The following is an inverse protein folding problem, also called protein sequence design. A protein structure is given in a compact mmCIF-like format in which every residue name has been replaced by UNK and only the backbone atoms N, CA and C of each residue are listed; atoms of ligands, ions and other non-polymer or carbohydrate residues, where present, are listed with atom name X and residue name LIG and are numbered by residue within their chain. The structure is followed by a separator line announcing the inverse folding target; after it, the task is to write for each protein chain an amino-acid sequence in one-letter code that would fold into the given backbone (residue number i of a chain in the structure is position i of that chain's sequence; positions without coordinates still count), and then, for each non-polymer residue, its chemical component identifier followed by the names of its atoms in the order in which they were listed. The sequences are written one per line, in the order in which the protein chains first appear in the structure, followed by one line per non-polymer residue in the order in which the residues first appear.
data_IF_290020217132
#
_entry.id   IF_290020217132
#
_cell.length_a   1.000
_cell.length_b   1.000
_cell.length_c   1.000
_cell.angle_alpha   90.00
_cell.angle_beta   90.00
_cell.angle_gamma   90.00
#
_symmetry.space_group_name_H-M   'P 1'
#
loop_
_entity.id
_entity.type
_entity.pdbx_description
1 polymer ?
#
# COMPACT_ATOMS: atom_id res chain seq x y z
N UNK A 1 -33.73 -29.94 17.66
CA UNK A 1 -32.71 -29.57 18.64
C UNK A 1 -30.98 -29.26 18.01
N UNK A 2 -31.04 -30.58 17.97
CA UNK A 2 -29.29 -30.93 17.33
C UNK A 2 -29.23 -30.40 16.77
N UNK A 3 -29.90 -30.07 15.13
CA UNK A 3 -29.04 -29.85 14.06
C UNK A 3 -29.34 -28.14 13.77
N UNK A 4 -30.05 -27.30 14.98
CA UNK A 4 -30.17 -26.37 14.91
C UNK A 4 -28.55 -25.59 15.25
N UNK A 5 -28.23 -26.28 16.47
CA UNK A 5 -26.87 -25.90 17.53
C UNK A 5 -25.85 -26.40 15.87
N UNK A 6 -25.40 -27.65 15.64
CA UNK A 6 -24.59 -27.92 14.70
C UNK A 6 -24.35 -26.67 13.53
N UNK A 7 -25.21 -26.44 12.69
CA UNK A 7 -25.62 -25.23 11.99
C UNK A 7 -24.47 -24.09 12.60
N UNK A 8 -25.50 -23.36 13.53
CA UNK A 8 -24.64 -22.26 14.33
C UNK A 8 -23.08 -22.63 14.94
N UNK A 9 -22.57 -23.22 15.54
CA UNK A 9 -21.21 -23.88 15.16
C UNK A 9 -20.45 -23.81 14.33
N UNK A 10 -20.87 -24.36 13.12
CA UNK A 10 -20.55 -24.02 11.67
C UNK A 10 -20.19 -22.70 11.49
N UNK A 11 -21.06 -22.13 11.45
CA UNK A 11 -21.01 -21.05 10.53
C UNK A 11 -20.05 -19.90 11.55
N UNK A 12 -20.01 -19.99 13.49
CA UNK A 12 -18.68 -19.63 14.00
C UNK A 12 -17.70 -19.89 13.53
N UNK A 13 -17.40 -20.85 12.97
CA UNK A 13 -15.86 -21.38 12.44
C UNK A 13 -15.37 -20.81 11.43
N UNK A 14 -16.80 -20.38 10.24
CA UNK A 14 -16.55 -20.20 9.22
C UNK A 14 -15.97 -18.74 9.34
N UNK A 15 -16.66 -18.14 10.09
CA UNK A 15 -16.28 -16.79 10.21
C UNK A 15 -15.38 -16.38 11.06
N UNK A 16 -14.84 -17.04 12.48
CA UNK A 16 -13.32 -17.39 12.73
C UNK A 16 -12.50 -17.23 11.79
N UNK A 17 -12.28 -18.17 10.50
CA UNK A 17 -11.57 -18.96 9.82
C UNK A 17 -11.53 -17.19 8.75
N UNK A 18 -12.45 -17.19 8.72
CA UNK A 18 -12.31 -15.74 7.66
C UNK A 18 -11.78 -14.16 8.47
N UNK A 19 -12.18 -14.44 9.78
CA UNK A 19 -10.78 -12.74 10.25
C UNK A 19 -9.81 -12.86 10.54
N UNK A 20 -9.67 -14.73 10.28
CA UNK A 20 -7.96 -14.71 10.79
C UNK A 20 -7.25 -14.54 9.64
N UNK A 21 -8.29 -15.48 8.61
CA UNK A 21 -7.11 -15.17 7.01
C UNK A 21 -7.15 -13.52 6.57
N UNK A 22 -7.92 -12.86 7.14
CA UNK A 22 -7.86 -11.27 7.34
C UNK A 22 -6.70 -10.85 7.90
N UNK A 23 -7.07 -11.22 9.01
CA UNK A 23 -5.85 -10.51 10.19
C UNK A 23 -4.51 -10.88 9.78
N UNK A 24 -4.01 -12.20 9.26
CA UNK A 24 -3.07 -12.55 8.28
C UNK A 24 -2.76 -12.19 7.43
N UNK A 25 -3.31 -11.25 6.57
CA UNK A 25 -3.27 -10.74 5.37
C UNK A 25 -3.08 -9.40 5.76
N UNK A 26 -3.41 -8.51 6.53
CA UNK A 26 -3.24 -7.54 6.97
C UNK A 26 -1.81 -7.32 7.70
N UNK A 27 -1.37 -8.42 8.44
CA UNK A 27 -0.37 -8.67 9.27
C UNK A 27 0.90 -8.75 8.43
N UNK A 28 0.84 -9.27 6.94
CA UNK A 28 1.73 -9.50 6.03
C UNK A 28 1.61 -8.43 4.99
N UNK A 29 0.75 -7.92 4.82
CA UNK A 29 0.64 -6.22 4.12
C UNK A 29 1.52 -5.03 4.53
N UNK A 30 1.19 -5.06 5.70
CA UNK A 30 2.28 -4.01 6.93
C UNK A 30 3.86 -4.17 7.36
N UNK A 31 3.89 -5.56 6.94
CA UNK A 31 5.45 -5.62 6.95
C UNK A 31 5.70 -5.72 5.91
N UNK A 32 5.28 -5.94 4.76
CA UNK A 32 5.90 -5.57 3.20
C UNK A 32 6.42 -4.31 2.92
N UNK A 33 4.74 -3.38 3.30
CA UNK A 33 5.02 -1.86 3.37
C UNK A 33 5.89 -1.32 4.12
N UNK A 34 6.16 -1.79 4.91
CA UNK A 34 7.48 -1.19 6.08
C UNK A 34 8.89 -1.67 5.23
N UNK A 35 9.33 -2.44 5.33
CA UNK A 35 10.44 -3.31 4.20
C UNK A 35 10.45 -2.30 2.93
N UNK A 36 9.19 -2.40 2.02
CA UNK A 36 9.19 -1.52 0.99
C UNK A 36 10.46 0.05 1.20
N UNK A 37 9.23 0.81 2.40
CA UNK A 37 9.84 1.93 2.69
C UNK A 37 11.18 2.29 3.37
N UNK A 38 11.87 0.91 4.13
CA UNK A 38 13.17 1.12 4.62
C UNK A 38 14.06 0.55 2.78
N UNK A 39 13.77 0.26 2.08
CA UNK A 39 14.38 -0.02 0.85
C UNK A 39 14.49 1.37 -0.04
N UNK A 40 13.27 1.73 0.00
CA UNK A 40 13.33 3.43 -0.69
C UNK A 40 14.59 4.30 0.15
N UNK A 41 14.83 4.08 1.34
CA UNK A 41 15.52 4.95 2.03
C UNK A 41 17.13 4.63 1.97
N UNK A 42 17.41 3.48 0.93
CA UNK A 42 18.56 3.26 0.55
C UNK A 42 19.32 4.72 -0.39
N UNK A 43 20.71 4.54 -0.61
CA UNK A 43 21.29 5.27 -1.55
C UNK A 43 21.59 4.83 -2.88
N UNK A 44 20.96 3.44 -3.17
CA UNK A 44 21.73 2.63 -4.37
C UNK A 44 19.99 2.44 -4.97
N UNK A 45 20.22 3.32 -6.11
CA UNK A 45 18.96 3.78 -7.10
C UNK A 45 18.08 2.45 -7.53
N UNK A 46 18.85 1.27 -7.75
CA UNK A 46 18.95 0.55 -8.42
C UNK A 46 17.80 -0.44 -7.38
N UNK A 47 18.04 -0.39 -5.76
CA UNK A 47 17.04 -0.92 -4.92
C UNK A 47 16.36 0.07 -4.88
N UNK A 48 15.98 1.59 -5.00
CA UNK A 48 14.65 1.94 -4.98
C UNK A 48 14.16 2.07 -6.28
N UNK A 49 14.54 1.51 -7.10
CA UNK A 49 13.68 1.17 -8.31
C UNK A 49 12.88 0.02 -8.28
N UNK A 50 13.59 -1.20 -7.63
CA UNK A 50 13.17 -2.61 -7.46
C UNK A 50 12.02 -2.47 -6.34
N UNK A 51 12.45 -1.41 -5.20
CA UNK A 51 11.05 -1.03 -4.57
C UNK A 51 9.76 -0.56 -4.78
N UNK A 52 10.50 0.73 -5.93
CA UNK A 52 9.15 1.11 -7.05
C UNK A 52 8.28 0.39 -6.85
N UNK A 53 9.14 -0.54 -8.04
CA UNK A 53 7.95 -1.64 -8.98
C UNK A 53 7.72 -2.59 -8.11
N UNK A 54 8.18 -3.01 -6.92
CA UNK A 54 7.42 -3.84 -6.25
C UNK A 54 6.21 -3.66 -5.93
N UNK A 55 6.03 -2.42 -5.02
CA UNK A 55 5.39 -1.71 -4.52
C UNK A 55 3.95 -1.21 -5.52
N UNK A 56 4.64 -0.73 -6.76
CA UNK A 56 3.33 -0.68 -7.97
C UNK A 56 2.71 -2.00 -8.39
N UNK A 57 3.32 -3.16 -8.14
CA UNK A 57 2.97 -4.60 -8.44
C UNK A 57 2.29 -4.85 -7.12
N UNK A 58 2.40 -5.05 -5.78
CA UNK A 58 1.53 -5.58 -4.97
C UNK A 58 0.15 -4.46 -5.01
N UNK A 59 0.42 -3.03 -4.82
CA UNK A 59 -0.89 -2.39 -5.16
C UNK A 59 -1.77 -3.07 -6.30
N UNK A 60 -1.12 -3.11 -7.25
CA UNK A 60 -2.16 -3.86 -8.55
C UNK A 60 -2.97 -4.52 -8.15
N UNK A 61 -2.17 -5.59 -7.37
CA UNK A 61 -2.53 -6.98 -7.02
C UNK A 61 -3.49 -7.65 -6.01
N UNK A 62 -2.93 -6.73 -4.55
CA UNK A 62 -3.77 -7.18 -3.33
C UNK A 62 -4.70 -6.13 -2.87
N UNK A 63 -5.35 -5.40 -3.94
CA UNK A 63 -5.89 -4.62 -3.33
C UNK A 63 -5.79 -3.42 -2.13
N UNK A 64 -7.38 -3.13 -1.72
CA UNK A 64 -7.45 -2.38 -0.50
C UNK A 64 -6.70 -2.16 0.50
N UNK A 65 -6.41 -3.35 1.09
CA UNK A 65 -5.48 -3.59 1.99
C UNK A 65 -3.94 -2.96 2.21
N UNK A 66 -3.44 -2.94 1.06
CA UNK A 66 -2.27 -2.60 0.68
C UNK A 66 -2.22 -0.97 0.59
N UNK A 67 -3.33 -0.54 0.19
CA UNK A 67 -3.25 0.88 0.35
C UNK A 67 -3.88 1.65 1.42
N UNK A 68 -4.36 0.62 2.32
CA UNK A 68 -4.85 1.46 3.75
C UNK A 68 -3.01 1.12 4.53
N UNK A 69 -2.17 0.42 4.22
CA UNK A 69 -0.64 0.56 4.96
C UNK A 69 -0.08 1.34 3.92
N UNK A 70 0.12 1.50 2.67
CA UNK A 70 0.23 2.51 2.25
C UNK A 70 0.28 3.88 2.81
N UNK A 71 -1.01 4.32 3.08
CA UNK A 71 -1.33 5.56 3.66
C UNK A 71 -1.24 5.73 4.95
N UNK A 72 -1.11 4.86 5.74
CA UNK A 72 -0.79 4.59 7.24
C UNK A 72 0.57 4.56 7.65
N UNK A 73 1.32 4.33 6.36
CA UNK A 73 2.80 4.15 7.38
C UNK A 73 3.64 5.45 6.65
N UNK A 74 3.03 6.79 5.90
CA UNK A 74 3.92 7.80 5.57
C UNK A 74 4.43 7.68 4.42
N UNK A 75 4.73 6.13 3.47
CA UNK A 75 5.37 5.69 2.52
C UNK A 75 5.18 6.67 1.35
N UNK A 76 4.05 7.39 0.98
CA UNK A 76 4.13 8.91 -0.31
C UNK A 76 4.75 10.13 0.27
N UNK A 77 4.77 9.83 1.62
CA UNK A 77 5.54 11.52 2.22
C UNK A 77 6.81 11.43 1.61
N UNK A 78 7.69 9.40 2.10
CA UNK A 78 9.02 9.16 2.01
C UNK A 78 9.00 9.51 0.49
N UNK A 79 8.56 9.03 -0.28
CA UNK A 79 8.71 9.31 -1.92
C UNK A 79 8.60 10.87 -2.25
N UNK A 80 7.52 11.09 -2.06
CA UNK A 80 7.46 12.79 -2.39
C UNK A 80 9.34 13.60 -1.47
N UNK A 81 9.35 13.44 -0.35
CA UNK A 81 10.92 13.68 0.00
C UNK A 81 12.04 13.14 -0.98
N UNK A 82 12.03 12.33 -1.17
CA UNK A 82 12.98 11.59 -2.06
C UNK A 82 13.18 12.06 -3.57
N UNK A 83 12.10 12.56 -4.45
CA UNK A 83 11.70 13.14 -5.49
C UNK A 83 12.54 14.49 -5.48
N UNK A 84 12.23 15.35 -4.33
CA UNK A 84 12.51 16.77 -3.72
C UNK A 84 14.01 16.52 -3.78
N UNK A 85 14.27 15.74 -3.16
CA UNK A 85 16.28 15.62 -2.61
C UNK A 85 17.27 15.04 -3.43
N UNK A 86 16.80 15.52 -5.08
CA UNK A 86 17.32 15.32 -6.55
C UNK A 86 17.87 13.58 -6.32
N UNK A 87 16.93 12.98 -6.23
CA UNK A 87 17.65 11.32 -6.73
C UNK A 87 17.91 11.19 -8.19
N UNK A 88 18.37 9.96 -8.07
CA UNK A 88 18.50 9.52 -9.40
C UNK A 88 17.41 10.01 -10.70
N UNK A 89 17.57 9.99 -12.24
CA UNK A 89 15.97 10.79 -12.58
C UNK A 89 15.57 9.60 -13.06
N UNK A 90 15.75 8.35 -12.66
CA UNK A 90 14.43 7.17 -12.92
C UNK A 90 14.04 7.01 -11.87
N UNK A 91 14.46 7.07 -10.58
CA UNK A 91 14.17 6.62 -9.34
C UNK A 91 12.78 8.40 -8.63
N UNK A 92 13.14 9.37 -9.52
CA UNK A 92 12.38 10.57 -9.71
C UNK A 92 11.34 10.51 -10.64
N UNK A 93 11.29 10.24 -11.53
CA UNK A 93 10.28 9.66 -12.51
C UNK A 93 9.80 8.56 -12.56
N UNK A 94 9.94 7.43 -12.07
CA UNK A 94 8.90 6.01 -11.42
C UNK A 94 8.11 7.01 -10.14
N UNK A 95 8.66 7.68 -9.41
CA UNK A 95 8.00 8.13 -8.27
C UNK A 95 6.64 9.43 -9.02
N UNK A 96 7.38 10.11 -9.50
CA UNK A 96 6.10 11.13 -10.06
C UNK A 96 4.97 10.28 -10.62
N UNK A 97 5.44 9.18 -11.97
CA UNK A 97 4.52 8.51 -12.74
C UNK A 97 3.56 7.42 -11.75
N UNK A 98 3.95 7.07 -10.69
CA UNK A 98 3.08 6.32 -9.56
C UNK A 98 1.91 7.23 -9.06
N UNK A 99 2.69 8.10 -8.47
CA UNK A 99 1.92 9.57 -7.76
C UNK A 99 0.94 10.11 -8.60
N UNK A 100 1.35 10.01 -9.96
CA UNK A 100 0.22 10.75 -10.51
C UNK A 100 -1.11 9.71 -10.81
N UNK A 101 -0.74 8.80 -11.33
CA UNK A 101 -1.17 7.19 -11.91
C UNK A 101 -2.31 6.92 -10.35
N UNK A 102 -1.58 6.44 -9.14
CA UNK A 102 -2.53 6.61 -8.11
C UNK A 102 -3.63 7.76 -7.41
N UNK A 103 -3.63 9.23 -7.97
CA UNK A 103 -4.14 10.07 -7.40
C UNK A 103 -5.24 9.65 -8.48
N UNK A 104 -5.20 9.74 -9.63
CA UNK A 104 -5.94 9.24 -10.53
C UNK A 104 -7.06 8.15 -10.52
N UNK A 105 -6.48 7.28 -10.26
CA UNK A 105 -6.96 6.19 -9.84
C UNK A 105 -8.11 5.99 -8.32
N UNK A 106 -7.41 6.71 -7.53
CA UNK A 106 -8.42 6.40 -5.79
C UNK A 106 -9.23 8.17 -5.92
N UNK A 107 -9.54 8.83 -7.22
CA UNK A 107 -11.04 10.12 -7.30
C UNK A 107 -10.44 11.57 -6.49
N UNK A 108 -9.16 11.76 -6.94
CA UNK A 108 -8.18 12.90 -5.64
C UNK A 108 -8.85 13.37 -4.56
N UNK A 109 -9.74 14.50 -4.56
CA UNK A 109 -9.00 15.53 -3.20
C UNK A 109 -10.42 14.33 -2.00
N UNK A 110 -11.09 14.06 -2.77
CA UNK A 110 -12.28 13.01 -2.28
C UNK A 110 -12.06 11.73 -1.67
N UNK A 111 -11.31 10.92 -2.70
CA UNK A 111 -10.64 9.84 -2.35
C UNK A 111 -10.56 9.15 -1.38
N UNK A 112 -11.05 7.74 -1.05
CA UNK A 112 -11.31 7.03 0.31
C UNK A 112 -9.74 7.20 1.00
N UNK A 113 -8.33 7.17 0.15
CA UNK A 113 -7.43 7.66 0.67
C UNK A 113 -6.60 9.14 0.10
N UNK A 114 -6.85 10.33 0.95
CA UNK A 114 -6.77 11.73 0.56
C UNK A 114 -5.47 12.12 0.23
N UNK A 115 -4.28 10.84 1.37
CA UNK A 115 -2.88 10.85 1.10
C UNK A 115 -1.92 11.01 -0.22
N UNK A 116 -2.76 10.07 -1.27
CA UNK A 116 -2.27 10.34 -2.58
C UNK A 116 -2.30 11.30 -3.15
N UNK A 117 -3.68 12.22 -3.51
CA UNK A 117 -3.46 13.31 -3.51
C UNK A 117 -2.94 14.29 -3.24
N UNK A 118 -2.88 14.10 -2.11
CA UNK A 118 -1.71 15.19 -1.34
C UNK A 118 -0.36 14.97 -2.15
N UNK A 119 -0.33 13.95 -1.66
CA UNK A 119 1.28 13.61 -2.63
C UNK A 119 1.49 14.38 -3.94
N UNK A 120 0.59 14.29 -5.09
CA UNK A 120 0.33 14.89 -5.97
C UNK A 120 0.72 16.31 -5.98
N UNK A 121 -0.34 17.02 -5.21
CA UNK A 121 -0.26 18.37 -4.48
C UNK A 121 0.88 18.95 -4.39
N UNK A 122 1.72 18.07 -3.55
CA UNK A 122 3.00 18.29 -3.61
C UNK A 122 4.27 18.91 -4.14
N UNK A 123 4.29 18.06 -5.84
CA UNK A 123 4.94 18.15 -6.76
C UNK A 123 5.00 19.18 -7.77
N UNK A 124 3.76 20.02 -7.47
CA UNK A 124 2.83 21.56 -8.47
C UNK A 124 2.55 22.29 -7.68
#
# INVERSE_FOLDING_TARGET
MQNAYKKGLLASSVRAAKESKVKHGLKQAKDVVKVIKRKLGSRNSKVQLLALTLLETIIKNCGDIVHMHVAEKDLLHEMVKIAKKKPDFHVKEKILVLVDTWQGAFGGARARYPQYYAAYQEFF
#
